data_IF_396137411673
#
_entry.id   IF_396137411673
#
_cell.length_a   1.000
_cell.length_b   1.000
_cell.length_c   1.000
_cell.angle_alpha   90.00
_cell.angle_beta   90.00
_cell.angle_gamma   90.00
#
_symmetry.space_group_name_H-M   'P 1'
#
loop_
_entity.id
_entity.type
_entity.pdbx_description
1 polymer ?
#
# COMPACT_ATOMS: atom_id res chain seq x y z
N UNK A 1 -25.10 -4.04 -18.95
CA UNK A 1 -24.12 -2.75 -19.19
C UNK A 1 -24.38 -2.23 -20.71
N UNK A 2 -25.59 -1.88 -21.15
CA UNK A 2 -26.11 -1.72 -22.07
C UNK A 2 -26.21 -0.29 -22.19
N UNK A 3 -25.41 0.39 -23.25
CA UNK A 3 -25.48 1.80 -23.28
C UNK A 3 -24.45 2.58 -22.64
N UNK A 4 -23.42 2.34 -21.89
CA UNK A 4 -22.69 3.41 -21.13
C UNK A 4 -21.07 2.91 -21.74
N UNK A 5 -20.38 4.10 -22.47
CA UNK A 5 -19.26 3.92 -23.34
C UNK A 5 -18.06 4.13 -21.90
N UNK A 6 -17.57 3.03 -22.51
CA UNK A 6 -16.17 2.59 -20.99
C UNK A 6 -15.39 3.68 -21.73
N UNK A 7 -15.05 4.87 -20.34
CA UNK A 7 -13.96 5.76 -20.76
C UNK A 7 -12.22 5.14 -20.26
N UNK A 8 -12.36 4.87 -19.76
CA UNK A 8 -11.08 3.75 -19.15
C UNK A 8 -10.35 3.12 -18.36
N UNK A 9 -9.93 2.34 -18.18
CA UNK A 9 -9.26 0.99 -17.57
C UNK A 9 -8.23 0.66 -16.52
N UNK A 10 -8.30 0.10 -15.32
CA UNK A 10 -6.94 0.07 -14.64
C UNK A 10 -7.12 -1.36 -14.01
N UNK A 11 -7.02 -1.71 -13.84
CA UNK A 11 -6.14 -3.69 -13.26
C UNK A 11 -8.52 -4.12 -13.40
N UNK A 12 -8.80 -3.64 -11.89
CA UNK A 12 -10.31 -4.12 -11.50
C UNK A 12 -11.29 -2.82 -11.80
N UNK A 13 -10.22 -1.82 -12.35
CA UNK A 13 -11.85 -0.13 -12.58
C UNK A 13 -12.04 -0.12 -13.31
N UNK A 14 -13.30 0.31 -13.93
CA UNK A 14 -13.77 0.81 -15.22
C UNK A 14 -14.41 2.14 -15.09
N UNK A 15 -13.79 3.13 -15.75
CA UNK A 15 -15.00 4.45 -15.74
C UNK A 15 -15.53 4.08 -16.85
N UNK A 16 -16.45 5.11 -16.46
CA UNK A 16 -17.64 5.45 -17.56
C UNK A 16 -18.29 6.79 -17.85
N UNK A 17 -19.34 7.28 -18.18
CA UNK A 17 -19.40 8.35 -18.37
C UNK A 17 -20.37 8.75 -17.11
N UNK A 18 -20.97 7.80 -15.98
CA UNK A 18 -21.91 7.71 -14.86
C UNK A 18 -21.16 7.63 -13.91
N UNK A 19 -20.50 6.58 -14.26
CA UNK A 19 -20.11 5.95 -12.87
C UNK A 19 -18.71 5.20 -13.12
N UNK A 20 -17.70 4.81 -11.77
CA UNK A 20 -16.59 4.24 -11.42
C UNK A 20 -17.31 2.59 -11.10
N UNK A 21 -16.62 1.81 -12.05
CA UNK A 21 -16.86 0.24 -11.51
C UNK A 21 -15.82 0.08 -11.31
N UNK A 22 -16.04 -1.07 -10.22
CA UNK A 22 -14.81 -1.76 -9.47
C UNK A 22 -15.49 -3.22 -10.01
N UNK A 23 -14.98 -3.99 -10.71
CA UNK A 23 -14.80 -5.26 -11.37
C UNK A 23 -14.60 -6.23 -10.68
N UNK A 24 -14.81 -7.53 -9.34
CA UNK A 24 -13.71 -8.32 -8.65
C UNK A 24 -14.25 -10.00 -9.13
N UNK A 25 -13.72 -10.24 -9.98
CA UNK A 25 -13.62 -11.98 -10.18
C UNK A 25 -12.95 -12.74 -9.09
N UNK A 26 -13.59 -13.60 -8.54
CA UNK A 26 -12.80 -14.62 -7.96
C UNK A 26 -13.44 -15.93 -8.43
N UNK A 27 -12.81 -16.79 -7.45
CA UNK A 27 -13.15 -18.39 -7.93
C UNK A 27 -14.38 -19.30 -8.35
N UNK A 28 -15.56 -18.63 -7.12
CA UNK A 28 -16.65 -18.97 -7.15
C UNK A 28 -17.31 -17.63 -6.82
N UNK A 29 -16.96 -16.05 -6.93
CA UNK A 29 -18.31 -15.27 -7.22
C UNK A 29 -17.41 -13.82 -8.19
N UNK A 30 -18.56 -13.22 -8.45
CA UNK A 30 -18.19 -12.09 -9.26
C UNK A 30 -18.97 -11.10 -8.75
N UNK A 31 -18.42 -9.98 -8.33
CA UNK A 31 -18.53 -8.89 -7.38
C UNK A 31 -18.31 -7.92 -8.50
N UNK A 32 -19.41 -7.03 -8.60
CA UNK A 32 -19.57 -5.80 -9.02
C UNK A 32 -19.46 -4.68 -8.15
N UNK A 33 -19.51 -3.88 -8.32
CA UNK A 33 -19.87 -2.63 -7.44
C UNK A 33 -19.41 -1.24 -8.10
N UNK A 34 -20.53 -0.21 -8.12
CA UNK A 34 -20.55 0.58 -8.76
C UNK A 34 -20.52 2.09 -7.69
N UNK A 35 -19.79 2.95 -8.44
CA UNK A 35 -19.42 4.36 -7.63
C UNK A 35 -20.21 5.65 -8.58
N UNK A 36 -21.19 6.40 -8.60
CA UNK A 36 -22.02 7.31 -9.08
C UNK A 36 -21.05 8.89 -8.94
N UNK A 37 -20.61 9.25 -9.55
CA UNK A 37 -19.65 10.53 -9.86
C UNK A 37 -20.38 11.39 -9.09
N UNK A 38 -21.11 12.10 -8.86
CA UNK A 38 -22.29 12.61 -8.00
C UNK A 38 -21.95 12.27 -6.76
N UNK A 39 -21.93 11.32 -6.15
CA UNK A 39 -21.63 10.78 -4.81
C UNK A 39 -20.37 10.35 -4.13
N UNK A 40 -19.12 10.88 -5.11
CA UNK A 40 -17.92 11.01 -4.70
C UNK A 40 -17.43 12.01 -3.98
N UNK A 41 -17.16 11.99 -2.86
CA UNK A 41 -16.29 13.08 -1.92
C UNK A 41 -15.28 13.48 -2.41
N UNK A 42 -14.33 12.21 -2.40
CA UNK A 42 -12.70 12.82 -2.65
C UNK A 42 -12.08 11.67 -3.05
N UNK A 43 -11.10 12.50 -4.14
CA UNK A 43 -9.80 11.55 -5.20
C UNK A 43 -8.84 12.03 -4.57
N UNK A 44 -8.04 11.20 -3.39
CA UNK A 44 -6.90 11.45 -3.00
C UNK A 44 -5.81 10.49 -3.48
N UNK A 45 -4.61 11.29 -2.88
CA UNK A 45 -3.55 10.49 -2.91
C UNK A 45 -2.99 9.86 -1.40
N UNK A 46 -2.61 8.44 -1.47
CA UNK A 46 -2.90 7.99 -0.21
C UNK A 46 -1.11 7.12 -0.28
N UNK A 47 -0.49 7.29 0.69
CA UNK A 47 0.81 6.44 0.73
C UNK A 47 0.68 5.37 1.86
N UNK A 48 0.68 4.21 1.15
CA UNK A 48 0.51 3.19 1.89
C UNK A 48 2.53 2.55 1.77
N UNK A 49 2.51 2.41 2.93
CA UNK A 49 3.65 1.65 3.66
C UNK A 49 3.45 0.62 4.01
N UNK A 50 4.70 -0.40 4.13
CA UNK A 50 4.40 -1.59 4.34
C UNK A 50 4.75 -1.81 5.71
N UNK A 51 3.81 -1.51 6.51
CA UNK A 51 4.25 -1.27 8.47
C UNK A 51 4.95 -2.94 8.69
N UNK A 52 4.35 -3.54 8.05
CA UNK A 52 5.29 -4.82 8.40
C UNK A 52 6.46 -5.38 8.15
N UNK A 53 6.93 -4.50 7.14
CA UNK A 53 8.53 -4.26 6.72
C UNK A 53 9.26 -3.63 7.53
N UNK A 54 8.48 -2.68 8.61
CA UNK A 54 9.23 -1.53 9.28
C UNK A 54 9.27 -2.57 10.84
N UNK A 55 7.93 -3.26 10.96
CA UNK A 55 7.99 -3.92 12.23
C UNK A 55 8.94 -5.32 12.36
N UNK A 56 8.88 -5.97 11.46
CA UNK A 56 10.10 -6.74 11.26
C UNK A 56 11.65 -6.79 11.47
N UNK A 57 11.83 -5.72 10.49
CA UNK A 57 13.19 -4.84 10.38
C UNK A 57 13.53 -3.95 11.65
N UNK A 58 12.49 -3.39 12.50
CA UNK A 58 12.56 -3.02 13.44
C UNK A 58 13.14 -4.32 14.74
N UNK A 59 12.36 -5.30 14.81
CA UNK A 59 12.44 -6.51 15.66
C UNK A 59 13.85 -7.18 15.35
N UNK A 60 13.65 -7.34 14.14
CA UNK A 60 15.28 -7.81 13.77
C UNK A 60 16.76 -6.82 14.36
N UNK A 61 16.67 -5.34 13.91
CA UNK A 61 17.94 -4.50 14.31
C UNK A 61 17.64 -4.62 15.56
N UNK A 62 16.45 -4.72 16.27
CA UNK A 62 16.76 -4.68 18.13
C UNK A 62 17.77 -6.08 18.36
N UNK A 63 17.15 -7.01 18.01
CA UNK A 63 17.84 -8.27 18.61
C UNK A 63 19.44 -8.11 18.54
N UNK A 64 19.73 -7.83 17.10
CA UNK A 64 21.12 -7.19 16.62
C UNK A 64 21.61 -6.43 17.62
N UNK A 65 21.10 -5.72 18.03
CA UNK A 65 21.81 -4.99 18.83
C UNK A 65 21.98 -5.58 19.81
N UNK A 66 21.21 -6.57 20.86
CA UNK A 66 20.74 -6.29 22.18
C UNK A 66 21.99 -7.35 21.85
N UNK A 67 21.83 -8.40 21.13
CA UNK A 67 22.95 -9.20 21.04
C UNK A 67 24.33 -9.24 21.10
N UNK A 68 24.78 -8.17 20.38
CA UNK A 68 26.03 -7.56 19.80
C UNK A 68 26.38 -6.55 21.49
N UNK A 69 25.53 -6.62 22.16
CA UNK A 69 25.55 -5.86 23.51
C UNK A 69 25.81 -7.06 24.89
N UNK A 70 25.11 -7.53 24.72
CA UNK A 70 25.48 -8.82 25.42
C UNK A 70 26.40 -9.41 25.50
N UNK A 71 27.24 -10.12 24.39
CA UNK A 71 28.72 -10.16 23.62
C UNK A 71 28.97 -9.09 24.54
N UNK A 72 28.96 -7.98 24.45
CA UNK A 72 30.00 -6.82 25.01
C UNK A 72 30.16 -7.03 26.29
N UNK A 73 29.64 -7.41 26.83
CA UNK A 73 28.82 -7.46 28.80
C UNK A 73 29.84 -8.69 28.81
N UNK A 74 29.70 -9.46 28.01
CA UNK A 74 30.04 -11.29 28.78
C UNK A 74 31.62 -11.36 28.25
N UNK A 75 31.85 -10.47 27.56
CA UNK A 75 33.14 -10.66 26.93
C UNK A 75 33.94 -9.71 28.08
N UNK A 76 33.22 -8.10 28.66
CA UNK A 76 34.11 -7.64 30.00
C UNK A 76 33.90 -8.13 31.48
N UNK A 77 33.04 -8.87 31.41
CA UNK A 77 33.42 -10.00 32.63
C UNK A 77 33.42 -11.63 32.49
N UNK A 78 33.21 -12.08 31.76
CA UNK A 78 33.95 -13.35 31.49
C UNK A 78 34.36 -14.20 30.11
N UNK A 79 36.12 -13.29 30.28
CA UNK A 79 36.95 -13.31 28.85
C UNK A 79 36.78 -14.68 28.57
N UNK A 80 37.01 -15.56 29.11
CA UNK A 80 36.64 -17.17 28.81
C UNK A 80 35.34 -17.61 27.66
N UNK A 81 34.33 -16.47 27.75
CA UNK A 81 33.05 -16.89 27.11
C UNK A 81 33.10 -16.26 25.89
N UNK A 82 33.52 -16.93 25.03
CA UNK A 82 32.81 -16.21 23.27
C UNK A 82 31.84 -16.34 22.65
N UNK A 83 31.07 -15.93 22.72
CA UNK A 83 29.92 -15.38 21.65
C UNK A 83 30.34 -15.29 20.09
N UNK A 84 30.06 -16.05 19.34
CA UNK A 84 29.92 -15.29 17.87
C UNK A 84 30.00 -14.56 17.87
N UNK A 85 30.51 -13.35 17.12
CA UNK A 85 29.92 -12.13 16.58
C UNK A 85 29.32 -12.18 15.54
N UNK A 86 28.92 -12.84 13.96
CA UNK A 86 28.75 -13.24 13.05
C UNK A 86 27.26 -13.34 12.99
N UNK A 87 27.21 -14.05 13.82
CA UNK A 87 25.31 -13.62 13.31
C UNK A 87 24.59 -13.07 13.82
N UNK A 88 24.89 -12.36 15.53
CA UNK A 88 24.03 -11.18 15.91
C UNK A 88 24.30 -9.53 14.50
N UNK A 89 25.16 -9.87 13.74
CA UNK A 89 25.75 -8.65 13.11
C UNK A 89 25.02 -9.19 11.67
N UNK A 90 24.54 -9.87 11.39
CA UNK A 90 24.11 -10.86 10.25
C UNK A 90 22.68 -10.39 10.41
N UNK A 91 21.72 -10.31 11.82
CA UNK A 91 20.69 -10.18 12.11
C UNK A 91 20.17 -8.89 11.78
N UNK A 92 21.31 -8.17 12.38
CA UNK A 92 21.68 -6.12 12.47
C UNK A 92 21.07 -6.04 11.05
N UNK A 93 22.44 -6.22 10.09
CA UNK A 93 22.44 -6.01 9.30
C UNK A 93 21.02 -6.25 8.03
N UNK A 94 20.05 -7.33 7.98
CA UNK A 94 19.17 -7.60 7.81
C UNK A 94 18.19 -7.15 8.20
N UNK A 95 18.17 -6.56 9.44
CA UNK A 95 17.02 -5.51 9.98
C UNK A 95 17.41 -4.12 9.51
N UNK A 96 18.67 -3.56 9.34
CA UNK A 96 18.71 -2.38 9.10
C UNK A 96 18.25 -2.46 7.18
N UNK A 97 18.45 -3.26 6.49
CA UNK A 97 17.94 -3.55 4.73
C UNK A 97 16.28 -3.52 4.57
N UNK A 98 15.76 -4.49 5.38
CA UNK A 98 14.48 -3.86 5.35
C UNK A 98 13.82 -2.67 5.65
N UNK A 99 14.32 -2.26 6.89
CA UNK A 99 14.19 -0.84 7.20
C UNK A 99 14.45 -0.02 6.25
N UNK A 100 15.46 -0.01 5.28
CA UNK A 100 15.91 0.93 4.25
C UNK A 100 14.81 0.44 3.32
N UNK A 101 14.72 -0.44 3.22
CA UNK A 101 13.57 -0.62 2.15
C UNK A 101 12.52 -0.15 2.15
N UNK A 102 11.56 -0.49 3.36
CA UNK A 102 10.66 0.55 3.90
C UNK A 102 10.63 1.86 3.68
N UNK A 103 11.58 2.73 3.84
CA UNK A 103 12.10 3.66 3.53
C UNK A 103 11.73 4.04 1.88
N UNK A 104 12.40 3.26 1.26
CA UNK A 104 12.66 3.27 -0.43
C UNK A 104 11.55 3.00 -1.32
N UNK A 105 10.53 2.04 -0.58
CA UNK A 105 9.89 1.95 -1.41
C UNK A 105 8.37 2.66 -0.40
N UNK A 106 7.89 3.53 -0.57
CA UNK A 106 6.70 4.57 -0.78
C UNK A 106 5.69 4.03 -1.86
N UNK A 107 4.64 2.83 -1.62
CA UNK A 107 3.53 3.04 -2.26
C UNK A 107 2.87 3.92 -2.37
N UNK A 108 2.39 4.77 -3.41
CA UNK A 108 1.27 5.87 -3.72
C UNK A 108 0.19 5.22 -4.39
N UNK A 109 -0.99 5.33 -3.89
CA UNK A 109 -2.07 4.70 -4.71
C UNK A 109 -3.27 5.84 -4.77
N UNK A 110 -4.05 5.80 -5.70
CA UNK A 110 -5.08 6.70 -5.59
C UNK A 110 -6.40 6.12 -5.07
N UNK A 111 -6.93 6.99 -4.31
CA UNK A 111 -8.12 6.62 -3.54
C UNK A 111 -9.38 7.35 -3.86
N UNK A 112 -10.48 6.56 -3.52
CA UNK A 112 -11.70 7.20 -3.92
C UNK A 112 -12.53 7.05 -2.89
N UNK A 113 -13.38 8.34 -2.44
CA UNK A 113 -14.32 8.03 -1.53
C UNK A 113 -15.55 8.37 -1.38
N UNK A 114 -16.38 7.95 -1.24
CA UNK A 114 -17.50 8.43 -1.32
C UNK A 114 -18.31 9.14 -0.03
N UNK A 115 -19.38 9.72 -0.04
CA UNK A 115 -20.02 10.26 1.11
C UNK A 115 -20.63 9.39 1.98
N UNK A 116 -20.83 8.03 1.86
CA UNK A 116 -20.85 6.93 3.13
C UNK A 116 -20.27 5.96 3.15
N UNK A 117 -19.18 5.99 2.86
CA UNK A 117 -17.94 5.08 2.90
C UNK A 117 -17.30 5.28 3.99
N UNK A 118 -17.15 4.03 5.50
CA UNK A 118 -16.81 3.28 6.16
C UNK A 118 -15.33 3.26 5.73
N UNK A 119 -14.79 3.39 6.47
CA UNK A 119 -12.92 3.02 6.68
C UNK A 119 -12.32 1.95 6.26
N UNK A 120 -13.78 0.31 6.34
CA UNK A 120 -13.01 -0.54 5.49
C UNK A 120 -13.19 -0.55 4.38
N UNK A 121 -14.28 0.53 3.64
CA UNK A 121 -14.27 0.69 2.15
C UNK A 121 -13.04 1.04 1.55
N UNK A 122 -12.63 2.09 2.28
CA UNK A 122 -11.63 2.45 2.14
C UNK A 122 -10.34 1.69 1.32
N UNK A 123 -10.08 0.66 1.38
CA UNK A 123 -9.23 -0.26 1.21
C UNK A 123 -9.27 -0.95 -0.23
N UNK A 124 -10.69 -1.21 -0.27
CA UNK A 124 -11.29 -1.83 -1.66
C UNK A 124 -11.71 -0.85 -2.73
N UNK A 125 -11.33 0.85 -2.63
CA UNK A 125 -11.63 1.64 -3.74
C UNK A 125 -10.09 2.25 -3.83
N UNK A 126 -8.92 1.89 -3.78
CA UNK A 126 -7.71 2.25 -3.87
C UNK A 126 -7.58 1.48 -5.67
N UNK A 127 -7.65 2.44 -6.36
CA UNK A 127 -7.47 2.05 -7.98
C UNK A 127 -6.65 1.84 -8.49
N UNK A 128 -5.26 2.22 -7.87
CA UNK A 128 -3.96 1.52 -8.13
C UNK A 128 -2.31 2.80 -7.67
N UNK A 129 -1.70 2.03 -8.24
CA UNK A 129 -0.29 2.68 -8.26
C UNK A 129 -0.02 4.36 -9.01
N UNK A 130 0.74 5.29 -8.47
CA UNK A 130 0.44 6.55 -8.97
C UNK A 130 1.64 6.35 -10.33
N UNK A 131 2.41 5.33 -10.67
CA UNK A 131 3.24 5.28 -11.83
C UNK A 131 2.86 4.21 -12.60
N UNK A 132 1.43 4.08 -12.89
CA UNK A 132 1.20 3.04 -13.41
C UNK A 132 0.14 4.10 -15.09
N UNK A 133 1.01 4.38 -15.69
CA UNK A 133 0.55 5.38 -16.92
C UNK A 133 -1.12 4.53 -16.96
N UNK A 134 -1.58 3.69 -16.97
CA UNK A 134 -3.38 3.43 -17.15
C UNK A 134 -3.75 4.24 -16.17
N UNK A 135 -2.79 3.66 -14.54
CA UNK A 135 -3.66 4.63 -13.29
C UNK A 135 -4.22 6.16 -13.64
N UNK A 136 -2.88 6.82 -14.33
CA UNK A 136 -3.17 7.76 -14.44
C UNK A 136 -4.42 8.45 -15.36
N UNK A 137 -3.84 7.71 -16.51
CA UNK A 137 -5.59 7.99 -17.31
C UNK A 137 -6.98 8.20 -16.63
N UNK A 138 -7.09 6.61 -16.06
CA UNK A 138 -8.40 6.71 -15.56
C UNK A 138 -8.70 7.56 -14.34
N UNK A 139 -7.68 8.15 -13.82
CA UNK A 139 -7.92 9.16 -12.51
C UNK A 139 -8.07 10.21 -13.45
N UNK A 140 -7.03 10.50 -14.48
CA UNK A 140 -7.61 11.93 -15.06
C UNK A 140 -8.96 11.95 -15.47
N UNK A 141 -9.39 10.85 -16.37
CA UNK A 141 -10.70 10.31 -16.58
C UNK A 141 -12.50 10.60 -15.04
N UNK A 142 -11.77 10.27 -14.83
CA UNK A 142 -12.92 9.99 -13.04
C UNK A 142 -12.46 11.45 -12.57
N UNK A 143 -11.71 12.41 -12.89
CA UNK A 143 -11.91 13.79 -12.16
C UNK A 143 -12.49 14.60 -13.12
N UNK A 144 -12.28 14.35 -14.45
CA UNK A 144 -13.02 15.40 -15.55
C UNK A 144 -14.70 14.81 -15.40
N UNK A 145 -15.00 13.59 -15.39
CA UNK A 145 -16.44 13.29 -14.93
C UNK A 145 -16.98 13.75 -13.47
N UNK A 146 -16.10 13.45 -12.65
CA UNK A 146 -16.76 14.04 -10.98
C UNK A 146 -16.62 16.10 -11.52
N UNK A 147 -16.10 16.38 -12.19
CA UNK A 147 -16.13 18.18 -12.13
C UNK A 147 -17.55 18.71 -13.13
N UNK A 148 -17.39 17.38 -14.37
CA UNK A 148 -18.71 17.68 -15.02
C UNK A 148 -19.73 17.59 -14.55
N UNK A 149 -20.14 16.57 -12.89
CA UNK A 149 -21.19 16.26 -12.52
C UNK A 149 -21.65 17.43 -11.19
N UNK A 150 -20.44 18.40 -10.80
CA UNK A 150 -20.47 19.12 -10.17
C UNK A 150 -21.07 20.75 -10.80
N UNK A 151 -21.42 20.87 -11.87
CA UNK A 151 -21.74 22.44 -12.44
C UNK A 151 -23.00 21.95 -13.27
#
# INVERSE_FOLDING_TARGET
>A
MAGETVLGRSGRFHATERRLIRYEKRLFSEEMHDLIYAHLASLSLVRHSWTVLAYIGGVLHGLGIAGLLARLILDLVYPRVSLPFAPFLTILLVGASLLVLWLLIPRRFYQVRAVWFREEDDALWQIGRVESAETRRLVAQVREQWLKGKG
#
